data_IF_094267133529
#
_entry.id   IF_094267133529
#
_cell.length_a   1.000
_cell.length_b   1.000
_cell.length_c   1.000
_cell.angle_alpha   90.00
_cell.angle_beta   90.00
_cell.angle_gamma   90.00
#
_symmetry.space_group_name_H-M   'P 1'
#
loop_
_entity.id
_entity.type
_entity.pdbx_description
1 polymer ?
#
# COMPACT_ATOMS: atom_id res chain seq x y z
N UNK A 1 13.84 9.54 2.55
CA UNK A 1 12.96 10.98 3.57
C UNK A 1 11.88 10.75 3.21
N UNK A 2 10.93 11.29 1.48
CA UNK A 2 9.70 11.45 1.68
C UNK A 2 8.91 9.97 1.93
N UNK A 3 8.79 9.19 1.80
CA UNK A 3 7.71 7.62 2.00
C UNK A 3 7.10 7.95 3.90
N UNK A 4 7.46 8.61 4.56
CA UNK A 4 6.71 8.30 6.06
C UNK A 4 6.30 9.90 5.96
N UNK A 5 6.17 10.38 4.85
CA UNK A 5 5.15 11.88 5.33
C UNK A 5 3.64 11.27 4.98
N UNK A 6 2.92 11.03 5.44
CA UNK A 6 1.57 10.69 5.74
C UNK A 6 0.81 11.58 4.26
N UNK A 7 1.02 12.64 3.84
CA UNK A 7 0.05 13.67 3.43
C UNK A 7 1.02 14.54 2.35
N UNK A 8 0.79 14.92 1.43
CA UNK A 8 1.46 15.77 0.82
C UNK A 8 0.71 16.44 -0.65
N UNK A 9 1.17 18.23 -0.78
CA UNK A 9 0.67 18.25 -2.28
C UNK A 9 1.62 18.02 -3.23
N UNK A 10 1.27 17.80 -4.33
CA UNK A 10 1.55 17.53 -5.48
C UNK A 10 1.84 19.06 -6.22
N UNK A 11 2.73 19.61 -7.06
CA UNK A 11 2.80 20.32 -8.00
C UNK A 11 3.59 20.16 -8.78
N UNK A 12 2.64 20.38 -10.08
CA UNK A 12 3.41 19.79 -11.66
C UNK A 12 3.42 21.03 -12.29
N UNK A 13 4.29 21.40 -13.29
CA UNK A 13 4.24 22.42 -14.40
C UNK A 13 4.60 21.48 -16.07
N UNK A 14 4.13 21.96 -17.01
CA UNK A 14 4.21 21.93 -18.06
C UNK A 14 4.84 23.14 -19.36
N UNK A 15 6.53 22.73 -19.17
CA UNK A 15 6.68 24.11 -20.45
C UNK A 15 7.00 23.29 -21.37
N UNK A 16 6.69 23.80 -22.53
CA UNK A 16 7.72 23.32 -23.91
C UNK A 16 9.25 24.61 -24.02
N UNK A 17 10.11 23.97 -24.35
CA UNK A 17 11.55 24.90 -24.97
C UNK A 17 10.63 25.70 -26.42
N UNK A 18 11.12 27.05 -26.76
CA UNK A 18 10.90 28.11 -27.29
C UNK A 18 11.48 27.03 -28.90
N UNK A 19 10.67 26.79 -30.15
CA UNK A 19 10.83 26.18 -31.15
C UNK A 19 10.26 24.38 -30.64
N UNK A 20 9.44 24.61 -29.55
CA UNK A 20 8.81 22.86 -29.91
C UNK A 20 9.71 21.77 -29.86
N UNK A 21 11.00 22.15 -29.54
CA UNK A 21 11.84 20.83 -29.53
C UNK A 21 12.15 19.57 -28.60
N UNK A 22 11.65 20.14 -27.53
CA UNK A 22 11.36 19.62 -26.42
C UNK A 22 10.37 20.05 -25.03
N UNK A 23 10.16 18.73 -24.42
CA UNK A 23 8.97 19.67 -23.29
C UNK A 23 9.81 18.68 -22.12
N UNK A 24 9.39 19.11 -21.29
CA UNK A 24 9.79 19.23 -19.50
C UNK A 24 8.44 18.83 -18.68
N UNK A 25 8.78 18.35 -17.37
CA UNK A 25 7.75 18.21 -16.59
C UNK A 25 8.19 18.56 -15.39
N UNK A 26 8.07 19.51 -14.52
CA UNK A 26 8.64 19.72 -13.15
C UNK A 26 7.81 19.33 -12.07
N UNK A 27 8.31 18.54 -11.27
CA UNK A 27 7.13 17.84 -10.43
C UNK A 27 7.67 18.60 -8.97
N UNK A 28 7.31 19.14 -8.16
CA UNK A 28 7.26 19.97 -6.51
C UNK A 28 6.43 18.94 -5.21
N UNK A 29 6.99 18.57 -4.62
CA UNK A 29 6.30 17.75 -3.19
C UNK A 29 6.09 19.18 -2.34
N UNK A 30 5.24 19.54 -1.76
CA UNK A 30 5.13 20.21 -0.48
C UNK A 30 4.18 19.91 0.86
N UNK A 31 4.71 19.96 1.66
CA UNK A 31 4.03 18.81 3.02
C UNK A 31 4.83 19.81 4.42
N UNK A 32 3.77 19.85 5.28
CA UNK A 32 4.07 20.33 6.65
C UNK A 32 5.61 19.01 7.56
N UNK A 33 6.86 19.36 7.81
CA UNK A 33 7.13 18.72 8.41
C UNK A 33 6.92 18.59 10.22
N UNK A 34 6.34 18.13 10.62
CA UNK A 34 6.24 18.10 12.50
C UNK A 34 7.48 18.41 13.18
N UNK A 35 8.79 17.71 12.73
CA UNK A 35 10.19 17.89 13.42
C UNK A 35 10.78 19.43 13.44
N UNK A 36 10.48 19.84 12.18
CA UNK A 36 11.06 21.32 11.57
C UNK A 36 9.75 22.53 11.85
N UNK A 37 8.25 22.00 12.69
CA UNK A 37 7.33 22.90 12.58
C UNK A 37 6.86 23.84 11.62
N UNK A 38 7.73 23.31 10.35
CA UNK A 38 7.27 24.08 8.49
C UNK A 38 7.13 23.38 7.72
N UNK A 39 6.91 24.44 6.44
CA UNK A 39 5.90 24.18 5.34
C UNK A 39 7.43 23.74 5.13
N UNK A 40 7.57 22.43 3.78
CA UNK A 40 9.08 22.03 3.36
C UNK A 40 8.38 21.94 2.04
N UNK A 41 9.20 22.40 0.94
CA UNK A 41 8.86 22.24 -0.55
C UNK A 41 9.83 21.72 -0.89
N UNK A 42 9.96 20.08 -1.74
CA UNK A 42 11.24 19.41 -2.22
C UNK A 42 10.84 19.69 -3.55
N UNK A 43 12.08 19.69 -4.45
CA UNK A 43 11.71 19.71 -6.35
C UNK A 43 12.00 18.45 -5.95
N UNK A 44 11.44 17.19 -6.53
CA UNK A 44 11.38 15.49 -7.22
C UNK A 44 12.15 15.82 -8.34
N UNK A 45 11.95 16.42 -9.12
CA UNK A 45 12.88 17.25 -10.31
C UNK A 45 12.30 17.50 -11.65
N UNK A 46 12.98 17.93 -12.31
CA UNK A 46 12.32 17.57 -14.00
C UNK A 46 12.80 16.48 -15.12
N UNK A 47 11.78 16.30 -15.34
CA UNK A 47 11.60 14.92 -16.38
C UNK A 47 11.51 15.47 -17.92
N UNK A 48 12.21 15.49 -18.96
CA UNK A 48 11.78 15.49 -20.30
C UNK A 48 10.92 14.42 -20.61
N UNK A 49 9.81 14.92 -21.56
CA UNK A 49 9.38 14.31 -22.26
C UNK A 49 9.78 13.86 -23.61
N UNK A 50 9.65 11.95 -23.85
CA UNK A 50 9.75 11.57 -24.90
C UNK A 50 9.67 12.52 -26.52
N UNK A 51 8.47 12.84 -26.44
CA UNK A 51 7.64 13.34 -27.57
C UNK A 51 7.17 14.80 -26.92
N UNK A 52 7.12 16.11 -27.82
CA UNK A 52 6.63 17.27 -27.80
C UNK A 52 5.13 17.03 -27.79
N UNK A 53 4.34 16.34 -28.14
CA UNK A 53 2.92 15.97 -28.01
C UNK A 53 2.68 15.37 -26.81
N UNK A 54 1.84 16.41 -26.00
CA UNK A 54 1.39 15.91 -24.69
C UNK A 54 0.23 15.10 -24.47
N UNK A 55 -0.23 14.29 -24.65
CA UNK A 55 -1.40 13.34 -24.03
C UNK A 55 -1.25 13.30 -22.69
N UNK A 56 -2.72 13.18 -22.27
CA UNK A 56 -3.33 12.84 -20.87
C UNK A 56 -2.92 11.69 -20.03
N UNK A 57 -2.49 10.77 -20.73
CA UNK A 57 -1.83 9.39 -21.18
C UNK A 57 -0.40 9.39 -20.31
N UNK A 58 0.06 9.94 -21.46
CA UNK A 58 1.94 10.76 -21.17
C UNK A 58 2.32 11.61 -19.73
N UNK A 59 1.34 12.49 -19.81
CA UNK A 59 2.02 12.78 -18.47
C UNK A 59 1.72 12.54 -17.01
N UNK A 60 0.28 11.38 -17.07
CA UNK A 60 0.11 10.71 -15.58
C UNK A 60 1.51 9.07 -15.57
N UNK A 61 2.24 8.88 -16.88
CA UNK A 61 2.89 8.05 -16.97
C UNK A 61 4.16 8.50 -16.38
N UNK A 62 4.85 9.84 -16.81
CA UNK A 62 5.80 10.54 -16.50
C UNK A 62 5.54 10.94 -14.89
N UNK A 63 4.76 11.42 -14.14
CA UNK A 63 4.49 11.69 -13.05
C UNK A 63 4.39 10.31 -12.47
N UNK A 64 3.59 9.36 -12.44
CA UNK A 64 3.85 7.74 -11.71
C UNK A 64 5.24 7.73 -11.52
N UNK A 65 6.13 7.70 -13.01
CA UNK A 65 7.54 7.80 -12.96
C UNK A 65 8.38 7.95 -11.96
N UNK A 66 8.37 9.69 -11.23
CA UNK A 66 8.90 10.81 -11.13
C UNK A 66 8.20 10.41 -9.49
N UNK A 67 7.25 9.85 -9.33
CA UNK A 67 6.49 9.76 -7.86
C UNK A 67 7.16 8.17 -6.87
N UNK A 68 7.28 7.22 -8.49
CA UNK A 68 7.67 5.63 -7.81
C UNK A 68 9.48 5.80 -7.44
N UNK A 69 9.55 7.00 -8.58
CA UNK A 69 11.59 7.25 -8.15
C UNK A 69 11.71 7.62 -6.70
N UNK A 70 11.14 8.33 -6.15
CA UNK A 70 10.92 8.80 -5.12
C UNK A 70 9.78 7.73 -3.81
N UNK A 71 9.93 6.59 -4.19
CA UNK A 71 8.53 6.07 -3.86
C UNK A 71 8.00 6.44 -2.71
N UNK A 72 6.97 7.74 -3.43
CA UNK A 72 5.74 8.32 -3.04
C UNK A 72 4.48 7.35 -3.29
N UNK A 73 4.34 6.79 -2.10
CA UNK A 73 2.12 6.15 -2.54
C UNK A 73 1.45 6.82 -2.99
N UNK A 74 0.38 6.71 -4.26
CA UNK A 74 0.01 7.64 -4.36
C UNK A 74 -1.10 8.39 -3.36
N UNK A 75 -1.81 6.73 -2.06
CA UNK A 75 -2.16 7.50 -0.99
C UNK A 75 -1.73 8.16 -0.52
N UNK A 76 -0.74 8.89 -0.38
CA UNK A 76 -0.13 10.47 -0.02
C UNK A 76 0.22 11.44 -0.16
N UNK A 77 -0.62 11.19 -1.93
CA UNK A 77 -0.85 12.53 -2.42
C UNK A 77 -2.02 13.03 -1.91
N UNK A 78 -2.44 14.04 -1.66
CA UNK A 78 -3.80 14.68 -0.89
C UNK A 78 -4.43 15.45 -2.16
N UNK A 79 -3.44 16.48 -2.36
CA UNK A 79 -4.11 16.86 -3.47
C UNK A 79 -2.71 17.37 -5.10
N UNK A 80 -2.83 17.23 -5.99
CA UNK A 80 -2.10 17.59 -7.40
C UNK A 80 -2.64 19.08 -7.80
N UNK A 81 -1.72 20.20 -7.92
CA UNK A 81 -1.87 21.24 -8.71
C UNK A 81 -1.24 21.22 -9.70
N UNK A 82 -1.55 21.53 -10.69
CA UNK A 82 -1.60 21.38 -11.98
C UNK A 82 -1.86 22.68 -12.89
N UNK A 83 -1.42 23.21 -13.92
CA UNK A 83 -2.01 24.52 -14.60
C UNK A 83 -3.19 23.94 -15.09
N UNK A 84 -3.88 24.79 -15.68
CA UNK A 84 -5.63 24.90 -16.10
C UNK A 84 -5.64 24.40 -17.69
N UNK A 85 -4.34 23.86 -17.91
CA UNK A 85 -4.29 23.07 -19.57
C UNK A 85 -5.18 22.28 -20.17
N UNK A 86 -6.05 21.81 -21.06
CA UNK A 86 -6.81 20.83 -20.75
C UNK A 86 -6.07 19.63 -20.64
N UNK A 87 -4.89 19.22 -21.25
CA UNK A 87 -4.25 18.55 -21.47
C UNK A 87 -4.17 17.78 -19.72
N UNK A 88 -3.72 18.54 -18.81
CA UNK A 88 -3.17 18.26 -17.45
C UNK A 88 -4.83 17.95 -16.74
N UNK A 89 -5.84 18.97 -16.62
CA UNK A 89 -7.37 18.28 -16.54
C UNK A 89 -7.67 17.21 -16.58
N UNK A 90 -7.60 16.96 -17.96
CA UNK A 90 -7.82 15.34 -18.44
C UNK A 90 -6.90 14.12 -18.08
N UNK A 91 -5.50 14.29 -17.69
CA UNK A 91 -4.74 13.31 -16.89
C UNK A 91 -4.71 13.72 -15.42
N UNK A 92 -4.92 14.39 -15.13
CA UNK A 92 -6.04 14.59 -13.78
C UNK A 92 -6.96 13.67 -12.97
N UNK A 93 -8.11 14.08 -14.30
CA UNK A 93 -9.05 13.24 -14.09
C UNK A 93 -9.21 11.72 -14.57
N UNK A 94 -8.29 11.38 -15.00
CA UNK A 94 -7.94 9.75 -15.23
C UNK A 94 -6.79 9.23 -14.65
N UNK A 95 -6.19 10.05 -13.93
CA UNK A 95 -5.30 9.86 -12.84
C UNK A 95 -5.82 8.82 -11.45
N UNK A 96 -7.01 10.08 -10.94
CA UNK A 96 -8.11 9.47 -10.05
C UNK A 96 -9.25 8.74 -10.53
N UNK A 97 -9.30 8.41 -11.63
CA UNK A 97 -10.47 7.20 -12.02
C UNK A 97 -9.79 5.79 -12.60
N UNK A 98 -8.19 5.82 -12.56
CA UNK A 98 -7.21 4.56 -12.27
C UNK A 98 -7.01 4.62 -10.33
N UNK A 99 -6.71 5.84 -9.62
CA UNK A 99 -6.97 5.39 -8.32
C UNK A 99 -8.01 4.58 -7.76
N UNK A 100 -8.87 4.97 -8.43
CA UNK A 100 -10.59 3.93 -8.04
C UNK A 100 -10.49 2.85 -8.04
N UNK A 101 -10.26 2.76 -9.41
CA UNK A 101 -10.38 1.21 -9.58
C UNK A 101 -8.82 0.39 -8.85
N UNK A 102 -8.02 1.05 -9.12
CA UNK A 102 -6.61 0.33 -8.19
C UNK A 102 -6.80 0.20 -6.78
N UNK A 103 -7.72 0.87 -5.81
CA UNK A 103 -8.40 0.47 -4.62
C UNK A 103 -9.35 -0.43 -4.76
N UNK A 104 -10.26 -0.23 -5.50
CA UNK A 104 -11.60 -1.33 -5.44
C UNK A 104 -11.13 -2.56 -6.24
N UNK A 105 -10.09 -2.48 -6.68
CA UNK A 105 -9.37 -3.98 -7.28
C UNK A 105 -8.84 -4.54 -5.92
N UNK A 106 -7.81 -4.14 -5.38
CA UNK A 106 -7.19 -4.36 -3.98
C UNK A 106 -8.33 -4.89 -2.72
N UNK A 107 -9.41 -4.02 -2.37
CA UNK A 107 -10.12 -4.61 -1.30
C UNK A 107 -10.88 -5.95 -2.19
N UNK A 108 -10.79 -5.60 -3.29
CA UNK A 108 -11.42 -7.60 -3.80
C UNK A 108 -10.92 -8.49 -3.88
N UNK A 109 -9.35 -8.02 -3.78
CA UNK A 109 -8.83 -9.38 -3.62
C UNK A 109 -8.40 -10.09 -1.85
N UNK A 110 -8.63 -8.67 -1.04
CA UNK A 110 -8.70 -8.92 0.23
C UNK A 110 -9.89 -9.91 0.79
N UNK A 111 -10.82 -9.16 -0.03
CA UNK A 111 -12.29 -10.44 0.06
C UNK A 111 -11.98 -11.54 -0.22
N UNK A 112 -11.66 -11.67 -1.53
CA UNK A 112 -11.27 -13.13 -1.82
C UNK A 112 -10.67 -13.76 -1.36
N UNK A 113 -9.53 -13.36 -0.93
CA UNK A 113 -8.40 -13.90 0.48
C UNK A 113 -8.72 -14.36 1.35
N UNK A 114 -9.82 -13.97 2.26
CA UNK A 114 -10.66 -14.09 3.94
C UNK A 114 -11.27 -14.68 3.18
N UNK A 115 -12.21 -15.09 2.09
CA UNK A 115 -13.02 -16.06 2.06
C UNK A 115 -12.35 -17.51 1.69
N UNK A 116 -11.06 -17.72 1.72
CA UNK A 116 -10.46 -19.19 1.18
C UNK A 116 -10.04 -19.85 2.59
N UNK A 117 -9.47 -19.04 3.68
CA UNK A 117 -8.65 -19.13 5.00
C UNK A 117 -10.02 -20.04 5.91
N UNK A 118 -11.29 -19.99 5.37
CA UNK A 118 -12.31 -20.28 6.06
C UNK A 118 -12.06 -21.93 6.30
N UNK A 119 -10.76 -22.57 7.21
CA UNK A 119 -10.92 -23.82 7.66
C UNK A 119 -11.82 -24.83 7.96
N UNK A 120 -12.64 -25.76 7.39
CA UNK A 120 -13.68 -26.52 7.97
C UNK A 120 -14.09 -27.18 8.93
N UNK A 121 -15.04 -26.46 9.77
CA UNK A 121 -15.36 -27.43 11.09
C UNK A 121 -14.96 -28.56 10.95
N UNK A 122 -14.25 -29.56 11.73
CA UNK A 122 -14.44 -31.22 12.05
C UNK A 122 -15.70 -30.79 13.29
N UNK A 123 -17.11 -31.55 12.95
CA UNK A 123 -18.19 -31.47 13.96
C UNK A 123 -18.06 -32.83 14.50
N UNK A 124 -17.25 -33.15 15.72
CA UNK A 124 -16.97 -34.01 16.69
C UNK A 124 -18.60 -34.25 17.18
N UNK A 125 -19.32 -35.30 16.64
CA UNK A 125 -20.31 -35.54 17.34
C UNK A 125 -19.92 -36.70 18.91
N UNK A 126 -20.38 -36.49 19.92
CA UNK A 126 -20.01 -37.15 21.13
C UNK A 126 -21.69 -37.85 21.31
N UNK A 127 -20.78 -38.96 21.06
CA UNK A 127 -22.33 -40.12 21.42
C UNK A 127 -21.72 -40.49 23.15
N UNK A 128 -22.77 -40.17 23.67
CA UNK A 128 -22.55 -40.02 25.43
C UNK A 128 -24.19 -40.83 25.61
N UNK A 129 -23.74 -42.03 26.07
CA UNK A 129 -25.00 -42.74 26.65
C UNK A 129 -24.58 -43.32 27.63
N UNK A 130 -25.19 -43.61 29.26
CA UNK A 130 -24.72 -43.92 30.59
C UNK A 130 -25.20 -45.07 30.81
N UNK A 131 -24.80 -46.07 31.75
CA UNK A 131 -24.90 -47.24 32.17
C UNK A 131 -23.62 -47.98 32.67
N UNK A 132 -22.91 -48.20 34.02
CA UNK A 132 -23.82 -48.41 35.18
C UNK A 132 -22.60 -48.84 36.01
N UNK A 133 -22.42 -49.03 37.18
CA UNK A 133 -21.66 -49.32 38.33
C UNK A 133 -21.41 -50.54 38.30
N UNK A 134 -19.54 -50.35 39.43
CA UNK A 134 -20.09 -51.67 40.14
C UNK A 134 -18.24 -51.81 40.90
N UNK A 135 -17.96 -51.29 42.23
CA UNK A 135 -16.74 -51.19 42.78
C UNK A 135 -15.40 -52.24 42.61
N UNK A 136 -14.32 -52.26 42.83
CA UNK A 136 -13.52 -53.15 43.75
C UNK A 136 -11.78 -52.64 43.83
N UNK A 137 -11.92 -52.24 44.81
CA UNK A 137 -10.33 -52.94 45.64
C UNK A 137 -8.80 -53.17 44.29
N UNK A 138 -7.98 -52.31 45.42
CA UNK A 138 -6.88 -52.63 46.02
C UNK A 138 -5.70 -53.12 45.20
N UNK A 139 -4.68 -52.26 45.34
CA UNK A 139 -3.10 -52.71 45.48
C UNK A 139 -2.32 -52.27 44.27
N UNK A 140 -1.12 -52.21 44.06
CA UNK A 140 -0.12 -52.24 44.75
C UNK A 140 1.77 -51.52 44.04
N UNK A 141 1.86 -50.35 44.43
CA UNK A 141 3.45 -50.46 43.69
C UNK A 141 4.13 -50.82 42.79
N UNK A 142 5.07 -49.77 42.13
CA UNK A 142 6.94 -49.33 42.61
C UNK A 142 6.93 -48.22 41.42
N UNK A 143 7.48 -47.50 42.49
CA UNK A 143 8.53 -47.08 42.45
C UNK A 143 9.73 -46.47 41.11
N UNK A 144 9.99 -44.84 41.15
CA UNK A 144 11.42 -44.38 41.03
C UNK A 144 12.07 -44.96 39.87
N UNK A 145 12.43 -43.46 38.90
CA UNK A 145 13.67 -43.31 39.51
C UNK A 145 14.04 -41.88 38.07
N UNK A 146 14.04 -41.08 39.33
CA UNK A 146 14.97 -39.90 38.51
C UNK A 146 15.03 -39.19 37.25
N UNK A 147 14.68 -37.80 36.98
CA UNK A 147 15.41 -36.89 35.95
C UNK A 147 16.86 -36.57 36.86
N UNK A 148 17.73 -36.35 35.91
CA UNK A 148 17.90 -34.92 35.39
C UNK A 148 18.55 -34.45 34.20
N UNK A 149 17.85 -33.52 33.67
CA UNK A 149 18.83 -32.30 33.49
C UNK A 149 20.67 -32.08 32.59
N UNK A 150 20.85 -31.51 31.36
CA UNK A 150 21.32 -30.45 31.61
C UNK A 150 22.86 -30.80 31.14
N UNK A 151 23.33 -30.79 29.35
CA UNK A 151 24.64 -30.30 29.01
C UNK A 151 24.67 -30.20 27.62
N UNK A 152 24.93 -29.16 26.86
CA UNK A 152 26.07 -28.14 26.90
C UNK A 152 25.81 -27.40 25.61
#
# INVERSE_FOLDING_TARGET
MLRNIPRMTISSDIWTKRGQTSSYLGVTSTFYHPKLERKVNVVLGVQQFETVTHNADDIVREMRKVLAKFGIQPQQVFRAMTDGASNMICSHRKENEIFVREEQCERRLEEEYDSMDSEPEVTSERQSTLIGAVADSESSIIENSMNPCYRR
#
